data_IF_424443327668
#
_entry.id   IF_424443327668
#
_cell.length_a   1.000
_cell.length_b   1.000
_cell.length_c   1.000
_cell.angle_alpha   90.00
_cell.angle_beta   90.00
_cell.angle_gamma   90.00
#
_symmetry.space_group_name_H-M   'P 1'
#
loop_
_entity.id
_entity.type
_entity.pdbx_description
1 polymer ?
#
# COMPACT_ATOMS: atom_id res chain seq x y z
N UNK A 1 -17.94 -12.58 11.04
CA UNK A 1 -18.12 -11.13 11.37
C UNK A 1 -17.46 -10.66 10.24
N UNK A 2 -17.90 -9.27 9.65
CA UNK A 2 -17.04 -9.10 8.23
C UNK A 2 -15.80 -8.38 9.32
N UNK A 3 -15.02 -7.83 8.78
CA UNK A 3 -13.78 -7.23 9.38
C UNK A 3 -13.56 -6.24 8.64
N UNK A 4 -13.45 -6.10 7.26
CA UNK A 4 -12.91 -5.69 6.33
C UNK A 4 -14.40 -5.27 5.45
N UNK A 5 -15.25 -5.92 5.31
CA UNK A 5 -16.77 -5.25 4.13
C UNK A 5 -16.55 -5.68 3.16
N UNK A 6 -15.73 -6.60 2.57
CA UNK A 6 -15.75 -6.73 0.56
C UNK A 6 -15.37 -8.06 1.02
N UNK A 7 -15.20 -8.58 -0.49
CA UNK A 7 -14.64 -10.19 -0.49
C UNK A 7 -13.20 -10.00 -0.20
N UNK A 8 -12.34 -9.45 0.54
CA UNK A 8 -11.15 -9.61 1.57
C UNK A 8 -11.62 -10.55 2.42
N UNK A 9 -13.15 -10.44 3.17
CA UNK A 9 -13.30 -11.04 4.10
C UNK A 9 -13.34 -12.45 4.06
N UNK A 10 -13.94 -13.37 2.89
CA UNK A 10 -13.97 -14.41 2.48
C UNK A 10 -12.21 -15.28 1.89
N UNK A 11 -11.54 -14.21 1.66
CA UNK A 11 -10.32 -14.67 0.95
C UNK A 11 -9.38 -14.94 1.77
N UNK A 12 -9.90 -13.87 3.39
CA UNK A 12 -8.57 -14.06 4.47
C UNK A 12 -9.48 -14.71 6.00
N UNK A 13 -10.66 -14.78 5.68
CA UNK A 13 -11.25 -16.03 6.64
C UNK A 13 -10.92 -16.94 7.31
N UNK A 14 -9.51 -17.20 6.67
CA UNK A 14 -8.71 -18.57 7.91
C UNK A 14 -7.69 -17.50 8.00
N UNK A 15 -7.30 -16.44 8.23
CA UNK A 15 -6.24 -15.84 8.34
C UNK A 15 -6.77 -14.97 10.18
N UNK A 16 -7.67 -14.84 10.56
CA UNK A 16 -8.52 -14.08 11.90
C UNK A 16 -8.53 -14.98 12.80
N UNK A 17 -8.47 -16.65 12.39
CA UNK A 17 -8.47 -17.64 13.27
C UNK A 17 -7.17 -17.62 14.13
N UNK A 18 -6.08 -17.53 13.09
CA UNK A 18 -4.78 -17.96 13.37
C UNK A 18 -4.40 -17.83 14.75
N UNK A 19 -3.32 -17.96 15.59
CA UNK A 19 -2.88 -17.57 16.87
C UNK A 19 -2.12 -16.68 16.78
N UNK A 20 -1.53 -16.49 15.76
CA UNK A 20 -0.39 -15.17 15.21
C UNK A 20 -1.43 -13.76 15.51
N UNK A 21 -2.81 -13.69 14.48
CA UNK A 21 -3.57 -12.94 14.57
C UNK A 21 -4.42 -12.40 15.86
N UNK A 22 -4.46 -13.85 16.96
CA UNK A 22 -5.33 -13.22 18.01
C UNK A 22 -4.13 -12.53 18.83
N UNK A 23 -2.93 -12.74 18.87
CA UNK A 23 -2.05 -12.15 19.35
C UNK A 23 -2.02 -11.14 19.24
N UNK A 24 -1.85 -10.78 17.59
CA UNK A 24 -2.12 -9.78 17.36
C UNK A 24 -2.82 -8.56 17.69
N UNK A 25 -4.00 -8.83 17.87
CA UNK A 25 -5.21 -8.30 18.30
C UNK A 25 -5.07 -8.13 19.86
N UNK A 26 -4.78 -8.71 20.16
CA UNK A 26 -4.55 -8.98 22.37
C UNK A 26 -3.69 -7.47 21.93
N UNK A 27 -2.15 -7.50 21.18
CA UNK A 27 -1.31 -6.86 21.62
C UNK A 27 -1.64 -5.42 20.90
N UNK A 28 -2.39 -5.22 19.47
CA UNK A 28 -3.40 -3.84 19.26
C UNK A 28 -4.54 -3.24 20.57
N UNK A 29 -4.93 -4.30 20.88
CA UNK A 29 -5.51 -3.68 22.09
C UNK A 29 -5.39 -3.24 23.18
N UNK A 30 -3.93 -3.72 23.50
CA UNK A 30 -3.32 -2.69 24.40
C UNK A 30 -2.28 -1.78 23.97
N UNK A 31 -1.92 -1.74 22.71
CA UNK A 31 -1.11 -0.28 22.52
C UNK A 31 -2.27 0.82 22.00
N UNK A 32 -3.89 0.28 21.55
CA UNK A 32 -4.16 1.67 21.68
C UNK A 32 -4.62 1.87 22.86
N UNK A 33 -4.94 1.17 24.19
CA UNK A 33 -5.36 2.10 25.05
C UNK A 33 -4.62 2.76 26.22
N UNK A 34 -2.74 2.48 25.31
CA UNK A 34 -2.13 2.70 26.51
C UNK A 34 -0.68 3.90 25.27
N UNK A 35 -1.19 3.98 24.64
CA UNK A 35 -0.36 4.62 23.73
C UNK A 35 -1.06 5.04 22.68
N UNK A 36 -0.29 6.70 22.07
CA UNK A 36 -0.92 7.02 20.86
C UNK A 36 -0.39 6.24 19.19
N UNK A 37 -1.09 5.69 18.41
CA UNK A 37 -1.72 4.63 17.50
C UNK A 37 -1.76 5.46 16.09
N UNK A 38 -0.86 5.06 14.95
CA UNK A 38 -1.27 5.46 13.49
C UNK A 38 -1.59 4.30 12.80
N UNK A 39 -2.14 4.41 12.15
CA UNK A 39 -3.68 5.22 11.92
C UNK A 39 -4.75 4.98 13.33
N UNK A 40 -6.05 5.74 12.80
CA UNK A 40 -7.22 5.45 13.97
C UNK A 40 -7.07 4.10 13.76
N UNK A 41 -8.15 3.37 14.78
CA UNK A 41 -8.22 2.13 14.74
C UNK A 41 -9.56 1.13 13.70
N UNK A 42 -10.03 2.15 13.34
CA UNK A 42 -11.16 2.20 12.34
C UNK A 42 -10.35 2.32 10.79
N UNK A 43 -9.36 3.21 10.68
CA UNK A 43 -8.94 3.07 9.26
C UNK A 43 -7.31 2.02 8.87
N UNK A 44 -7.27 1.26 9.74
CA UNK A 44 -6.24 0.33 9.80
C UNK A 44 -6.24 0.14 8.46
N UNK A 45 -7.19 -1.09 7.96
CA UNK A 45 -7.99 -1.93 7.05
C UNK A 45 -8.21 -1.01 5.62
N UNK A 46 -7.78 0.74 5.78
CA UNK A 46 -8.45 1.47 4.45
C UNK A 46 -8.17 0.59 3.36
N UNK A 47 -6.77 0.07 2.99
CA UNK A 47 -6.12 -0.56 1.48
C UNK A 47 -7.19 -1.19 1.42
N UNK A 48 -7.68 -1.82 2.33
CA UNK A 48 -8.56 -3.35 1.34
C UNK A 48 -9.84 -3.09 1.61
N UNK A 49 -10.63 -2.36 2.39
CA UNK A 49 -11.76 -1.44 2.32
C UNK A 49 -11.82 -0.59 0.80
N UNK A 50 -10.65 0.02 0.40
CA UNK A 50 -11.16 0.23 -0.21
C UNK A 50 -10.85 -0.10 -1.94
N UNK A 51 -9.99 -1.00 -2.17
CA UNK A 51 -9.48 -1.93 -3.05
C UNK A 51 -9.61 -3.44 -2.66
N UNK A 52 -11.05 -3.77 -3.29
CA UNK A 52 -11.32 -4.99 -3.11
C UNK A 52 -10.36 -6.32 -3.84
N UNK A 53 -10.80 -7.64 -3.40
CA UNK A 53 -10.03 -8.19 -3.85
C UNK A 53 -9.91 -8.44 -5.59
N UNK A 54 -11.16 -8.61 -5.56
CA UNK A 54 -11.75 -8.82 -6.85
C UNK A 54 -11.06 -7.76 -8.14
N UNK A 55 -11.24 -6.38 -7.40
CA UNK A 55 -10.88 -5.28 -8.04
C UNK A 55 -9.01 -4.85 -8.17
N UNK A 56 -8.40 -5.02 -7.15
CA UNK A 56 -6.76 -5.17 -7.14
C UNK A 56 -6.51 -5.49 -8.84
N UNK A 57 -5.79 -4.33 -9.70
CA UNK A 57 -5.29 -4.57 -10.38
C UNK A 57 -3.13 -4.28 -10.22
N UNK A 58 -3.32 -3.22 -9.63
CA UNK A 58 -2.04 -2.66 -9.48
C UNK A 58 -1.22 -2.73 -7.55
N UNK A 59 -0.64 -3.41 -7.19
CA UNK A 59 0.01 -3.32 -5.67
C UNK A 59 1.18 -2.43 -5.54
N UNK A 60 1.05 -1.55 -5.02
CA UNK A 60 2.37 -0.43 -4.18
C UNK A 60 2.07 -0.85 -2.93
N UNK A 61 3.62 -1.43 -2.58
CA UNK A 61 4.26 -1.75 -1.22
C UNK A 61 5.38 -0.51 -0.77
N UNK A 62 4.03 -0.15 0.55
CA UNK A 62 4.63 0.82 1.58
C UNK A 62 5.37 -0.17 2.91
N UNK A 63 6.17 0.36 3.66
CA UNK A 63 6.62 -0.04 4.70
C UNK A 63 5.91 -0.22 6.17
N UNK A 64 5.93 1.35 6.35
CA UNK A 64 4.92 1.30 8.02
C UNK A 64 3.87 2.62 7.30
N UNK A 65 3.18 3.24 8.73
CA UNK A 65 1.97 4.12 8.26
C UNK A 65 3.37 5.23 8.55
N UNK A 66 2.96 6.06 8.35
CA UNK A 66 3.51 7.97 9.27
C UNK A 66 3.15 7.73 9.93
N UNK A 67 3.97 8.35 10.69
CA UNK A 67 4.11 7.90 12.08
C UNK A 67 3.91 9.58 13.42
N UNK A 68 3.42 10.28 12.18
CA UNK A 68 3.23 11.31 12.75
C UNK A 68 1.64 11.91 13.11
N UNK A 69 1.08 12.70 13.95
CA UNK A 69 -0.40 12.83 14.42
C UNK A 69 -0.97 13.46 13.08
N UNK A 70 -2.44 13.02 12.45
CA UNK A 70 -3.04 13.11 11.59
C UNK A 70 -2.78 12.46 10.15
N UNK A 71 -1.40 12.39 9.98
CA UNK A 71 -1.09 11.59 8.56
C UNK A 71 -1.40 10.28 8.00
N UNK A 72 -1.42 9.28 8.87
CA UNK A 72 -1.52 8.16 8.47
C UNK A 72 -3.27 7.92 8.49
N UNK A 73 -3.68 7.00 7.06
CA UNK A 73 -5.25 6.82 7.26
C UNK A 73 -5.83 5.50 6.57
N UNK A 74 -4.24 4.78 6.92
CA UNK A 74 -4.74 3.09 6.49
C UNK A 74 -3.98 2.84 4.98
N UNK A 75 -3.49 3.90 3.82
CA UNK A 75 -3.16 3.27 2.74
C UNK A 75 -1.70 4.14 2.62
N UNK A 76 -1.03 2.78 2.30
CA UNK A 76 0.68 3.24 1.62
C UNK A 76 0.91 4.41 1.19
N UNK A 77 1.84 5.30 1.61
CA UNK A 77 2.15 6.65 0.94
C UNK A 77 1.15 7.52 1.20
N UNK A 78 -0.36 7.31 1.34
CA UNK A 78 -1.16 8.36 1.07
C UNK A 78 -1.21 9.63 3.16
N UNK A 79 -1.50 10.86 2.62
CA UNK A 79 -1.95 11.47 3.85
C UNK A 79 -3.02 12.23 3.59
N UNK A 80 -3.63 12.42 5.03
CA UNK A 80 -5.13 12.92 4.78
C UNK A 80 -5.01 14.42 4.30
N UNK A 81 -6.01 14.79 3.53
CA UNK A 81 -5.86 16.25 2.88
C UNK A 81 -5.32 17.27 3.25
N UNK A 82 -5.68 17.72 4.27
CA UNK A 82 -4.71 19.02 5.09
C UNK A 82 -3.72 18.57 5.47
N UNK A 83 -3.00 17.61 5.02
CA UNK A 83 -1.64 17.29 5.83
C UNK A 83 -0.78 17.79 4.29
N UNK A 84 0.59 18.50 4.99
CA UNK A 84 1.83 18.81 4.05
C UNK A 84 2.34 17.16 3.32
N UNK A 85 2.76 17.41 1.62
CA UNK A 85 2.84 16.23 1.17
C UNK A 85 4.14 15.46 1.72
N UNK A 86 4.30 14.40 1.94
CA UNK A 86 5.53 13.95 2.54
C UNK A 86 6.32 13.60 1.05
N UNK A 87 7.82 13.78 1.52
CA UNK A 87 8.76 14.34 0.87
C UNK A 87 9.07 12.74 -0.06
N UNK A 88 8.51 11.18 0.14
CA UNK A 88 8.35 10.65 -0.67
C UNK A 88 7.10 10.29 -1.97
N UNK A 89 6.33 10.79 -1.76
CA UNK A 89 5.14 11.54 -2.65
C UNK A 89 5.19 12.33 -3.37
N UNK A 90 5.74 13.20 -2.44
CA UNK A 90 6.57 14.67 -3.97
C UNK A 90 7.48 13.52 -4.90
N UNK A 91 8.18 12.77 -4.25
CA UNK A 91 8.89 12.45 -5.78
C UNK A 91 8.35 11.48 -6.61
N UNK A 92 7.25 10.80 -5.33
CA UNK A 92 6.29 9.83 -6.65
C UNK A 92 5.66 11.30 -7.69
N UNK A 93 5.13 12.42 -7.02
CA UNK A 93 4.46 13.40 -8.11
C UNK A 93 5.11 13.86 -8.71
N UNK A 94 6.60 13.94 -8.97
CA UNK A 94 7.71 14.54 -10.11
C UNK A 94 8.32 13.47 -10.63
N UNK A 95 7.78 11.97 -10.86
CA UNK A 95 7.73 10.60 -11.37
C UNK A 95 6.56 11.13 -12.35
N UNK A 96 5.62 11.17 -12.21
CA UNK A 96 4.26 10.93 -12.50
C UNK A 96 4.23 12.42 -13.68
N UNK A 97 4.75 13.50 -13.43
CA UNK A 97 5.10 14.94 -14.28
C UNK A 97 5.86 14.56 -15.39
N UNK A 98 7.00 13.79 -14.52
CA UNK A 98 8.08 13.16 -15.89
C UNK A 98 7.38 12.33 -16.80
N UNK A 99 6.54 11.51 -16.55
CA UNK A 99 6.29 10.20 -17.02
C UNK A 99 5.06 10.30 -18.06
N UNK A 100 3.89 10.74 -17.46
CA UNK A 100 2.87 10.95 -18.00
C UNK A 100 2.45 12.19 -18.34
N UNK A 101 3.07 13.61 -18.04
CA UNK A 101 2.45 14.95 -17.75
C UNK A 101 1.54 15.29 -16.75
N UNK A 102 1.59 14.54 -15.62
CA UNK A 102 0.38 14.75 -14.13
C UNK A 102 1.16 16.00 -14.12
N UNK A 103 0.18 17.16 -13.67
CA UNK A 103 0.41 18.40 -12.70
C UNK A 103 0.79 17.70 -11.49
N UNK A 104 1.80 18.39 -10.68
CA UNK A 104 1.99 18.17 -8.91
C UNK A 104 0.88 18.58 -8.28
N UNK A 105 -0.14 17.97 -7.59
CA UNK A 105 -1.24 18.29 -7.10
C UNK A 105 -0.92 19.04 -5.67
N UNK A 106 -2.13 19.54 -5.15
CA UNK A 106 -1.86 20.63 -3.80
C UNK A 106 -1.78 19.79 -2.70
N UNK A 107 -1.92 18.43 -2.51
CA UNK A 107 -2.61 17.40 -1.37
C UNK A 107 -1.75 15.83 -1.80
N UNK A 108 -1.77 15.18 -0.71
CA UNK A 108 -1.06 13.71 -0.96
C UNK A 108 -2.64 12.84 -0.15
N UNK A 109 -3.98 12.87 -0.83
CA UNK A 109 -4.88 11.96 -0.23
C UNK A 109 -4.89 10.90 -1.37
N UNK A 110 -4.15 9.56 -1.71
CA UNK A 110 -4.70 8.82 -2.36
C UNK A 110 -5.63 7.76 -3.12
N UNK A 111 -7.08 8.06 -1.99
CA UNK A 111 -8.01 7.53 -2.52
C UNK A 111 -8.55 7.38 -3.72
N UNK A 112 -8.40 8.22 -4.91
CA UNK A 112 -8.52 7.63 -5.85
C UNK A 112 -8.19 6.73 -6.70
N UNK A 113 -6.95 6.57 -6.58
CA UNK A 113 -6.27 5.37 -7.01
C UNK A 113 -6.90 4.09 -6.27
N UNK A 114 -7.08 3.90 -4.91
CA UNK A 114 -7.17 3.01 -4.45
C UNK A 114 -8.73 2.64 -4.83
N UNK A 115 -9.72 3.07 -5.10
CA UNK A 115 -10.95 3.35 -5.81
C UNK A 115 -10.70 2.70 -7.44
N UNK A 116 -9.00 3.15 -7.76
CA UNK A 116 -9.20 2.04 -9.39
C UNK A 116 -8.77 0.44 -9.39
N UNK A 117 -8.58 0.64 -8.21
CA UNK A 117 -7.52 -0.97 -8.08
C UNK A 117 -6.15 -0.83 -7.73
N UNK A 118 -6.17 0.02 -7.11
CA UNK A 118 -4.52 0.17 -6.98
C UNK A 118 -4.55 -0.04 -5.26
N UNK A 119 -4.34 -1.24 -4.69
CA UNK A 119 -3.92 -1.70 -3.70
C UNK A 119 -2.15 -0.96 -2.79
N UNK A 120 -2.92 0.08 -1.92
CA UNK A 120 -1.56 1.05 -1.45
C UNK A 120 -1.43 0.28 -0.12
N UNK A 121 -1.03 -0.70 -0.21
CA UNK A 121 -0.67 -1.19 1.08
C UNK A 121 0.59 -1.27 1.66
N UNK A 122 0.65 -0.88 3.47
CA UNK A 122 1.92 -1.11 3.96
C UNK A 122 2.17 -2.63 4.46
N UNK A 123 3.43 -2.76 4.81
CA UNK A 123 4.27 -4.51 5.69
C UNK A 123 3.78 -4.53 6.83
N UNK A 124 3.56 -2.98 7.48
CA UNK A 124 3.33 -2.82 9.00
C UNK A 124 2.05 -1.78 8.75
N UNK A 125 0.95 -2.07 9.76
CA UNK A 125 -0.69 -1.72 9.34
C UNK A 125 -0.63 -0.21 10.00
N UNK A 126 -0.12 -0.90 11.56
CA UNK A 126 0.32 0.19 12.58
C UNK A 126 1.73 0.83 13.12
N UNK A 127 1.77 1.83 13.57
CA UNK A 127 2.74 2.19 14.41
C UNK A 127 2.68 3.39 15.81
N UNK A 128 3.52 3.20 16.62
CA UNK A 128 3.20 3.94 18.05
C UNK A 128 3.64 5.76 17.07
N UNK A 129 3.16 6.79 17.71
CA UNK A 129 3.68 8.00 17.33
C UNK A 129 5.04 8.19 17.79
N UNK A 130 5.48 8.92 16.49
CA UNK A 130 6.86 9.17 16.58
C UNK A 130 7.86 8.22 16.39
N UNK A 131 7.16 6.80 16.53
CA UNK A 131 8.79 5.71 16.29
C UNK A 131 7.97 4.59 15.48
N UNK A 132 9.01 4.90 13.99
CA UNK A 132 8.50 3.84 12.96
C UNK A 132 9.03 2.90 12.94
N UNK A 133 8.57 1.96 12.54
CA UNK A 133 8.35 0.38 13.11
C UNK A 133 8.44 -0.24 14.39
N UNK A 134 8.16 0.71 15.14
CA UNK A 134 7.73 0.26 16.65
C UNK A 134 6.56 -1.40 16.58
N UNK A 135 6.15 -1.55 15.37
CA UNK A 135 5.27 -2.83 15.25
C UNK A 135 5.26 -3.64 14.70
N UNK A 136 7.21 -3.74 14.35
CA UNK A 136 7.50 -4.89 13.72
C UNK A 136 7.60 -6.00 14.56
N UNK A 137 7.38 -7.38 13.73
CA UNK A 137 7.53 -8.80 14.21
C UNK A 137 6.09 -8.69 15.17
N UNK A 138 5.01 -7.66 15.43
CA UNK A 138 4.18 -8.24 16.28
C UNK A 138 3.12 -8.86 15.56
N UNK A 139 3.14 -9.87 13.94
CA UNK A 139 2.18 -10.23 13.34
C UNK A 139 1.45 -9.54 12.11
N UNK A 140 2.20 -8.21 11.85
CA UNK A 140 1.63 -7.78 10.38
C UNK A 140 2.45 -8.04 9.15
N UNK A 141 3.35 -8.66 9.77
CA UNK A 141 3.80 -9.30 8.48
C UNK A 141 3.86 -10.08 7.86
N UNK A 142 2.94 -11.25 8.58
CA UNK A 142 2.44 -12.62 8.23
C UNK A 142 1.33 -12.38 7.46
N UNK A 143 0.27 -11.20 8.34
CA UNK A 143 -0.76 -10.92 7.83
C UNK A 143 -0.77 -10.14 6.24
N UNK A 144 -0.13 -9.31 6.18
CA UNK A 144 0.23 -8.94 4.98
C UNK A 144 1.05 -9.56 3.81
N UNK A 145 1.76 -10.62 4.17
CA UNK A 145 2.24 -11.42 3.59
C UNK A 145 1.22 -12.40 2.97
N UNK A 146 -0.12 -12.83 3.82
CA UNK A 146 -1.20 -13.75 3.38
C UNK A 146 -1.77 -12.96 2.33
N UNK A 147 -2.19 -11.75 2.65
CA UNK A 147 -2.80 -10.64 1.42
C UNK A 147 -2.20 -11.17 -0.01
N UNK A 148 -0.92 -11.05 0.17
CA UNK A 148 0.31 -10.80 -1.06
C UNK A 148 -0.17 -12.64 -1.49
N UNK A 149 -0.14 -13.17 -1.12
CA UNK A 149 -0.21 -14.47 -1.29
C UNK A 149 -1.72 -14.82 -1.88
N UNK A 150 -2.55 -14.38 -1.43
CA UNK A 150 -3.83 -14.29 -2.14
C UNK A 150 -3.96 -13.81 -3.45
N UNK A 151 -3.16 -13.00 -3.58
CA UNK A 151 -3.08 -11.61 -4.97
C UNK A 151 -2.23 -12.84 -5.53
N UNK A 152 -1.07 -13.40 -5.16
CA UNK A 152 -0.16 -14.35 -6.13
C UNK A 152 -1.21 -15.80 -6.53
N UNK A 153 -1.87 -16.26 -5.85
CA UNK A 153 -2.27 -17.28 -6.21
C UNK A 153 -3.74 -17.07 -7.01
N UNK A 154 -4.17 -15.97 -7.57
CA UNK A 154 -5.31 -15.39 -8.59
C UNK A 154 -4.91 -16.10 -9.89
N UNK A 155 -5.85 -16.22 -10.71
CA UNK A 155 -5.74 -16.62 -12.10
C UNK A 155 -5.41 -15.34 -12.74
N UNK A 156 -6.57 -14.11 -12.31
CA UNK A 156 -6.17 -12.81 -13.14
C UNK A 156 -5.04 -12.39 -12.71
N UNK A 157 -3.84 -11.91 -13.98
CA UNK A 157 -2.71 -11.35 -13.31
C UNK A 157 -2.95 -9.65 -12.75
N UNK A 158 -1.82 -9.29 -11.78
CA UNK A 158 -1.72 -8.58 -10.65
C UNK A 158 -0.49 -7.46 -10.88
N UNK A 159 -0.45 -6.51 -11.11
CA UNK A 159 1.18 -5.38 -11.58
C UNK A 159 1.44 -5.39 -9.97
N UNK A 160 2.74 -5.78 -9.67
CA UNK A 160 2.95 -5.19 -8.06
C UNK A 160 4.39 -4.26 -8.37
N UNK A 161 4.02 -3.12 -7.95
CA UNK A 161 5.20 -2.33 -7.57
C UNK A 161 6.00 -1.90 -6.63
N UNK A 162 7.10 -3.38 -6.68
CA UNK A 162 8.32 -2.82 -5.32
C UNK A 162 9.00 -2.25 -5.39
N UNK A 163 9.25 -1.09 -4.65
CA UNK A 163 10.37 0.13 -4.25
C UNK A 163 11.00 -0.03 -3.03
N UNK A 164 12.33 -0.02 -3.48
CA UNK A 164 13.35 -0.72 -2.14
C UNK A 164 13.07 -1.44 -1.13
N UNK A 165 14.35 -2.04 -0.88
CA UNK A 165 14.48 -3.51 -0.17
C UNK A 165 13.77 -3.92 -0.15
N UNK A 166 13.24 -3.31 1.13
CA UNK A 166 11.76 -3.85 2.24
C UNK A 166 10.70 -4.60 1.05
N UNK A 167 10.35 -3.48 0.38
CA UNK A 167 9.07 -4.08 -0.85
C UNK A 167 9.90 -5.04 -1.30
N UNK A 168 11.07 -5.28 -1.98
CA UNK A 168 11.69 -6.46 -2.83
C UNK A 168 11.45 -7.73 -1.77
N UNK A 169 11.77 -7.56 -0.91
CA UNK A 169 11.56 -8.41 -0.04
C UNK A 169 10.59 -9.46 -0.21
N UNK A 170 9.24 -9.26 -0.98
CA UNK A 170 8.24 -9.86 -1.13
C UNK A 170 7.99 -10.47 -2.25
N UNK A 171 9.28 -10.59 -3.20
CA UNK A 171 9.33 -11.08 -4.39
C UNK A 171 9.59 -12.42 -4.00
N UNK A 172 9.95 -13.33 -2.84
CA UNK A 172 9.74 -14.59 -1.70
C UNK A 172 8.09 -15.29 -2.48
N UNK A 173 7.05 -14.20 -2.06
CA UNK A 173 5.83 -14.48 -2.20
C UNK A 173 5.17 -14.30 -3.19
N UNK A 174 5.47 -13.61 -4.38
CA UNK A 174 4.98 -13.51 -5.65
C UNK A 174 5.88 -14.25 -6.65
N UNK A 175 5.36 -15.19 -7.06
CA UNK A 175 5.99 -16.67 -7.70
C UNK A 175 5.70 -16.91 -8.78
N UNK A 176 4.13 -16.66 -8.57
CA UNK A 176 2.96 -16.84 -9.85
C UNK A 176 3.60 -16.20 -11.09
N UNK A 177 3.70 -17.13 -12.30
CA UNK A 177 4.17 -16.32 -13.56
C UNK A 177 3.06 -15.62 -14.49
N UNK A 178 1.67 -15.36 -14.07
CA UNK A 178 0.93 -14.30 -14.74
C UNK A 178 0.76 -13.47 -14.16
N UNK A 179 1.68 -12.80 -13.16
CA UNK A 179 2.10 -11.48 -12.68
C UNK A 179 2.81 -10.57 -13.33
N UNK A 180 3.24 -9.48 -13.19
CA UNK A 180 4.12 -8.69 -12.99
C UNK A 180 4.76 -7.73 -12.28
N UNK A 181 5.75 -8.19 -12.18
CA UNK A 181 6.53 -6.85 -11.00
C UNK A 181 7.50 -5.87 -11.49
N UNK A 182 7.54 -4.96 -10.67
CA UNK A 182 7.99 -3.65 -11.42
C UNK A 182 8.95 -3.42 -10.07
N UNK A 183 10.53 -3.32 -10.17
CA UNK A 183 11.32 -2.99 -9.11
C UNK A 183 11.86 -1.96 -9.23
N UNK A 184 12.35 -0.98 -8.00
CA UNK A 184 13.20 0.18 -8.73
C UNK A 184 13.76 0.47 -7.04
N UNK A 185 14.45 1.64 -6.56
CA UNK A 185 14.92 2.05 -5.51
C UNK A 185 13.50 2.63 -5.18
N UNK A 186 13.75 3.11 -3.35
CA UNK A 186 12.72 3.85 -3.35
C UNK A 186 12.76 5.44 -3.59
N UNK A 187 11.33 5.59 -3.72
CA UNK A 187 11.04 7.13 -3.80
C UNK A 187 11.77 8.38 -2.44
N UNK A 188 11.98 7.79 -1.69
CA UNK A 188 12.32 8.14 -0.16
C UNK A 188 13.84 9.42 -1.14
N UNK A 189 13.77 10.50 -0.50
CA UNK A 189 14.85 11.71 -0.51
C UNK A 189 16.10 10.85 -1.24
N UNK A 190 16.88 9.91 0.06
CA UNK A 190 18.08 9.24 0.58
C UNK A 190 17.90 8.15 -0.96
N UNK A 191 17.10 8.12 -1.43
CA UNK A 191 17.32 7.06 -2.45
C UNK A 191 16.49 7.11 -3.73
N UNK A 192 15.83 7.85 -4.02
CA UNK A 192 15.20 8.07 -5.74
C UNK A 192 16.15 8.60 -6.57
N UNK A 193 17.25 9.06 -6.25
CA UNK A 193 18.14 9.45 -7.32
C UNK A 193 18.77 7.94 -8.07
N UNK A 194 18.94 6.78 -7.46
CA UNK A 194 19.63 5.71 -7.37
C UNK A 194 18.53 5.28 -8.32
N UNK A 195 17.69 5.66 -9.48
CA UNK A 195 17.01 4.75 -10.01
C UNK A 195 15.28 4.58 -9.88
N UNK A 196 14.37 5.51 -9.26
CA UNK A 196 13.25 5.85 -9.06
C UNK A 196 13.03 6.84 -9.96
N UNK A 197 13.65 7.97 -10.10
CA UNK A 197 13.32 8.67 -11.12
C UNK A 197 13.81 8.13 -12.42
N UNK A 198 12.97 8.61 -13.37
CA UNK A 198 12.80 7.68 -15.02
C UNK A 198 12.75 6.27 -14.88
N UNK A 199 12.32 5.86 -13.64
CA UNK A 199 11.68 4.00 -13.90
C UNK A 199 10.82 3.99 -15.07
N UNK A 200 9.97 4.39 -15.35
CA UNK A 200 8.95 4.50 -15.65
C UNK A 200 7.56 3.96 -15.66
N UNK A 201 7.48 3.60 -13.84
CA UNK A 201 6.71 2.45 -13.67
C UNK A 201 5.37 2.76 -13.79
N UNK A 202 4.65 4.10 -13.55
CA UNK A 202 3.18 4.40 -13.71
C UNK A 202 2.89 4.15 -15.49
N UNK A 203 3.46 4.82 -16.75
CA UNK A 203 3.72 4.48 -17.80
C UNK A 203 3.67 2.54 -18.15
N UNK A 204 4.62 2.10 -17.28
CA UNK A 204 4.56 0.58 -17.82
C UNK A 204 3.39 0.20 -17.03
N UNK A 205 2.87 0.68 -15.49
CA UNK A 205 1.44 0.09 -15.33
C UNK A 205 0.72 0.03 -16.45
N UNK A 206 0.35 1.26 -16.61
CA UNK A 206 -0.62 1.65 -17.65
C UNK A 206 -1.22 0.88 -18.71
N UNK A 207 0.51 0.64 -19.71
CA UNK A 207 0.48 -0.60 -20.95
C UNK A 207 0.28 -1.79 -20.79
N UNK A 208 0.41 -2.23 -19.39
CA UNK A 208 0.62 -3.51 -19.15
C UNK A 208 -0.95 -3.96 -18.60
N UNK A 209 -1.97 -2.91 -18.23
CA UNK A 209 -3.43 -2.93 -17.54
C UNK A 209 -4.08 -2.89 -19.22
N UNK A 210 -3.66 -2.02 -20.27
CA UNK A 210 -4.01 -2.07 -21.48
C UNK A 210 -3.87 -3.44 -22.27
N UNK A 211 -2.54 -4.04 -22.09
CA UNK A 211 -2.62 -5.79 -22.80
C UNK A 211 -2.88 -6.89 -22.05
N UNK A 212 -3.38 -6.48 -20.48
CA UNK A 212 -4.41 -7.45 -19.97
C UNK A 212 -6.15 -7.11 -20.44
N UNK A 213 -6.37 -5.90 -20.79
CA UNK A 213 -7.77 -5.47 -21.11
C UNK A 213 -8.51 -4.46 -20.11
N UNK A 214 -8.00 -4.60 -19.18
CA UNK A 214 -8.02 -3.66 -17.98
C UNK A 214 -7.78 -1.98 -18.08
N UNK A 215 -8.61 -1.47 -17.64
CA UNK A 215 -8.59 0.24 -17.65
C UNK A 215 -7.57 0.85 -17.13
N UNK A 216 -6.79 1.66 -17.98
CA UNK A 216 -5.97 2.13 -17.03
C UNK A 216 -5.65 2.85 -15.98
N UNK A 217 -4.83 3.42 -15.13
CA UNK A 217 -5.10 3.60 -14.09
C UNK A 217 -4.97 5.21 -14.47
N UNK A 218 -5.88 6.41 -13.56
CA UNK A 218 -6.16 7.81 -14.05
C UNK A 218 -5.24 8.30 -12.62
N UNK A 219 -3.86 8.19 -13.15
CA UNK A 219 -2.69 9.17 -11.72
C UNK A 219 -2.77 10.10 -11.38
N UNK A 220 -3.82 10.94 -12.16
CA UNK A 220 -3.37 12.37 -11.90
C UNK A 220 -4.64 12.37 -10.24
N UNK A 221 -3.97 13.30 -9.13
CA UNK A 221 -4.71 13.48 -8.04
C UNK A 221 -5.31 15.20 -8.40
N UNK A 222 -6.32 15.33 -8.28
CA UNK A 222 -6.78 17.07 -8.20
C UNK A 222 -6.52 17.85 -7.00
N UNK A 223 -6.37 18.89 -7.38
CA UNK A 223 -6.12 19.86 -6.09
C UNK A 223 -8.05 19.96 -5.39
N UNK A 224 -7.44 19.88 -4.27
CA UNK A 224 -8.82 20.61 -3.19
C UNK A 224 -8.29 21.82 -2.47
#
# INVERSE_FOLDING_TARGET
>A
MAIIGNDWDEVLSGEFDKDYYKRLRAFLKSEYSSHKIHPDMYDIYNALKWTSYADTKVVILGQDPYHEEGQAHGLAFSVKKDVKIPPSLVNMYKELNAELGCYIPNNGYLEKWARQGVLLLNSLLTVRDGAANSHRGKGWEIFTDSVIRSLNDREKPVIFMLWGNNAKEKLKVITAPQHYVLTTAHPSPLSASRGFFGCGHFKKANQLLERMGEKPIDWQIENI
#
